data_IF_867986355383
#
_entry.id   IF_867986355383
#
_cell.length_a   1.000
_cell.length_b   1.000
_cell.length_c   1.000
_cell.angle_alpha   90.00
_cell.angle_beta   90.00
_cell.angle_gamma   90.00
#
_symmetry.space_group_name_H-M   'P 1'
#
loop_
_entity.id
_entity.type
_entity.pdbx_description
1 polymer ?
#
# COMPACT_ATOMS: atom_id res chain seq x y z
N UNK A 1 -38.28 1.11 -5.14
CA UNK A 1 -36.43 0.36 -4.69
C UNK A 1 -36.85 -0.73 -5.13
N UNK A 2 -37.95 -1.52 -4.58
CA UNK A 2 -37.79 -2.80 -5.32
C UNK A 2 -38.29 -3.00 -6.49
N UNK A 3 -38.96 -2.36 -7.12
CA UNK A 3 -39.37 -1.85 -8.55
C UNK A 3 -38.28 -1.88 -9.87
N UNK A 4 -36.99 -0.84 -9.44
CA UNK A 4 -35.70 -0.53 -9.79
C UNK A 4 -34.77 -1.42 -9.54
N UNK A 5 -34.96 -2.24 -8.78
CA UNK A 5 -33.90 -3.28 -8.26
C UNK A 5 -33.87 -4.88 -8.95
N UNK A 6 -35.34 -4.90 -9.79
CA UNK A 6 -36.29 -6.09 -10.55
C UNK A 6 -35.75 -5.63 -11.76
N UNK A 7 -35.43 -4.29 -12.32
CA UNK A 7 -34.95 -3.72 -13.48
C UNK A 7 -33.78 -4.04 -13.98
N UNK A 8 -32.98 -4.13 -13.01
CA UNK A 8 -31.23 -4.42 -12.82
C UNK A 8 -30.97 -5.75 -12.97
N UNK A 9 -32.40 -6.81 -12.71
CA UNK A 9 -31.70 -7.89 -12.84
C UNK A 9 -31.11 -8.54 -11.33
N UNK A 10 -30.79 -7.75 -10.37
CA UNK A 10 -30.79 -8.09 -9.33
C UNK A 10 -31.77 -8.61 -8.11
N UNK A 11 -32.77 -9.24 -8.57
CA UNK A 11 -33.59 -10.32 -7.61
C UNK A 11 -33.91 -11.30 -8.30
N UNK A 12 -33.76 -12.31 -8.22
CA UNK A 12 -34.16 -14.04 -8.56
C UNK A 12 -34.56 -14.34 -7.20
N UNK A 13 -35.85 -15.09 -7.93
CA UNK A 13 -36.29 -16.09 -7.06
C UNK A 13 -36.02 -17.70 -7.33
N UNK A 14 -35.63 -18.89 -6.07
CA UNK A 14 -35.01 -20.01 -6.63
C UNK A 14 -35.76 -20.37 -5.33
N UNK A 15 -35.86 -21.85 -5.67
CA UNK A 15 -37.23 -22.86 -4.77
C UNK A 15 -36.22 -23.70 -4.61
N UNK A 16 -34.63 -23.90 -4.17
CA UNK A 16 -33.94 -24.74 -3.75
C UNK A 16 -32.61 -24.06 -3.96
N UNK A 17 -31.47 -24.61 -3.19
CA UNK A 17 -30.24 -23.98 -3.07
C UNK A 17 -29.40 -24.57 -4.73
N UNK A 18 -29.77 -25.70 -5.08
CA UNK A 18 -29.10 -25.87 -6.53
C UNK A 18 -29.51 -25.28 -7.54
N UNK A 19 -30.79 -24.77 -7.63
CA UNK A 19 -31.09 -23.54 -8.93
C UNK A 19 -30.52 -21.99 -8.66
N UNK A 20 -30.72 -21.79 -6.86
CA UNK A 20 -29.56 -20.77 -6.88
C UNK A 20 -28.28 -20.50 -7.72
N UNK A 21 -27.89 -21.84 -7.25
CA UNK A 21 -26.24 -22.02 -7.53
C UNK A 21 -26.32 -21.92 -9.25
N UNK A 22 -27.15 -22.49 -10.25
CA UNK A 22 -27.28 -22.75 -11.43
C UNK A 22 -27.56 -21.07 -12.00
N UNK A 23 -28.14 -20.36 -11.22
CA UNK A 23 -28.25 -19.11 -11.37
C UNK A 23 -27.25 -17.89 -11.41
N UNK A 24 -26.80 -18.55 -10.07
CA UNK A 24 -25.64 -17.38 -10.04
C UNK A 24 -24.50 -17.44 -11.18
N UNK A 25 -23.98 -18.74 -11.60
CA UNK A 25 -23.28 -19.26 -12.60
C UNK A 25 -23.96 -18.51 -13.63
N UNK A 26 -24.95 -18.60 -14.00
CA UNK A 26 -25.41 -18.22 -15.57
C UNK A 26 -25.34 -16.70 -15.46
N UNK A 27 -25.51 -15.88 -14.27
CA UNK A 27 -24.94 -14.68 -14.55
C UNK A 27 -23.48 -14.27 -14.36
N UNK A 28 -22.85 -14.84 -13.76
CA UNK A 28 -21.32 -14.89 -13.70
C UNK A 28 -21.03 -14.95 -15.60
N UNK A 29 -21.78 -16.15 -16.13
CA UNK A 29 -21.48 -16.36 -17.66
C UNK A 29 -21.60 -15.09 -18.15
N UNK A 30 -22.86 -14.75 -18.11
CA UNK A 30 -23.09 -13.29 -19.12
C UNK A 30 -22.47 -12.62 -18.82
N UNK A 31 -22.42 -12.12 -17.56
CA UNK A 31 -21.01 -10.79 -17.21
C UNK A 31 -20.27 -10.83 -17.76
N UNK A 32 -19.08 -12.29 -18.10
CA UNK A 32 -17.85 -12.35 -18.04
C UNK A 32 -17.95 -12.17 -19.62
N UNK A 33 -19.32 -13.09 -20.31
CA UNK A 33 -19.37 -13.00 -21.49
C UNK A 33 -19.50 -11.90 -22.54
N UNK A 34 -20.35 -10.62 -21.37
CA UNK A 34 -20.59 -9.49 -22.21
C UNK A 34 -19.34 -8.82 -21.56
N UNK A 35 -18.23 -8.86 -21.07
CA UNK A 35 -17.01 -8.12 -20.59
C UNK A 35 -16.17 -8.76 -21.75
N UNK A 36 -16.06 -9.84 -22.56
CA UNK A 36 -15.44 -10.39 -23.71
C UNK A 36 -15.70 -9.66 -24.67
N UNK A 37 -16.87 -9.56 -24.97
CA UNK A 37 -17.70 -9.37 -26.09
C UNK A 37 -18.12 -8.07 -26.85
N UNK A 38 -18.26 -7.62 -25.60
CA UNK A 38 -19.01 -5.70 -25.71
C UNK A 38 -17.84 -4.72 -24.81
N UNK A 39 -16.75 -4.94 -24.68
CA UNK A 39 -16.60 -3.65 -24.20
C UNK A 39 -15.11 -3.74 -23.51
N UNK A 40 -14.30 -2.71 -24.23
CA UNK A 40 -13.07 -2.38 -23.31
C UNK A 40 -13.45 -2.07 -21.76
N UNK A 41 -13.48 -3.22 -20.76
CA UNK A 41 -13.79 -3.17 -19.40
C UNK A 41 -12.51 -1.82 -19.70
N UNK A 42 -12.78 -0.90 -19.09
CA UNK A 42 -11.86 0.42 -18.67
C UNK A 42 -11.72 0.24 -17.52
N UNK A 43 -10.58 -0.73 -17.90
CA UNK A 43 -9.38 -0.76 -16.60
C UNK A 43 -9.37 0.29 -15.84
N UNK A 44 -9.96 0.53 -14.65
CA UNK A 44 -10.18 1.80 -13.52
C UNK A 44 -8.30 2.01 -14.07
N UNK A 45 -8.76 3.57 -15.03
CA UNK A 45 -7.48 4.14 -15.27
C UNK A 45 -6.04 4.25 -14.72
N UNK A 46 -5.91 3.75 -14.83
CA UNK A 46 -4.04 3.54 -14.41
C UNK A 46 -3.80 4.52 -14.45
N UNK A 47 -3.58 4.65 -12.79
CA UNK A 47 -2.78 6.34 -12.76
C UNK A 47 -1.72 5.99 -13.16
N UNK A 48 -1.39 6.72 -14.48
CA UNK A 48 -0.24 6.88 -15.01
C UNK A 48 1.02 7.84 -14.35
N UNK A 49 2.23 7.04 -13.94
CA UNK A 49 3.01 7.81 -13.06
C UNK A 49 3.82 6.64 -12.17
N UNK A 50 4.63 6.83 -11.24
CA UNK A 50 5.10 6.49 -10.13
C UNK A 50 4.06 6.76 -8.82
N UNK A 51 3.86 5.83 -8.32
CA UNK A 51 3.51 6.12 -6.81
C UNK A 51 3.63 5.09 -5.86
N UNK A 52 3.36 5.59 -4.57
CA UNK A 52 4.47 4.63 -3.53
C UNK A 52 3.08 4.55 -2.54
N UNK A 53 2.75 3.63 -1.95
CA UNK A 53 2.32 3.09 -0.79
C UNK A 53 3.92 3.12 0.28
N UNK A 54 3.99 3.37 1.53
CA UNK A 54 4.69 3.22 2.76
C UNK A 54 3.76 2.44 3.71
N UNK A 55 4.29 1.24 4.86
CA UNK A 55 3.83 0.18 4.98
C UNK A 55 4.56 0.63 6.54
N UNK A 56 4.79 0.90 7.83
CA UNK A 56 5.28 0.79 8.74
C UNK A 56 4.93 -0.51 9.33
N UNK A 57 6.39 -1.13 9.89
CA UNK A 57 6.60 -2.33 10.31
C UNK A 57 7.38 -2.41 11.68
N UNK A 58 7.45 -3.35 12.42
CA UNK A 58 8.13 -3.91 13.64
C UNK A 58 8.34 -5.26 13.55
N UNK A 59 9.58 -5.28 14.67
CA UNK A 59 9.82 -6.84 14.83
C UNK A 59 10.98 -6.54 16.30
N UNK A 60 10.22 -7.64 17.03
CA UNK A 60 10.82 -7.26 18.61
C UNK A 60 11.86 -9.14 18.62
N UNK A 61 13.37 -8.53 18.94
CA UNK A 61 14.34 -9.49 19.00
C UNK A 61 14.67 -9.62 20.22
N UNK A 62 14.98 -10.69 21.01
CA UNK A 62 15.33 -10.95 22.48
C UNK A 62 17.00 -10.56 22.17
N UNK A 63 17.11 -9.77 22.81
CA UNK A 63 18.82 -9.26 23.11
C UNK A 63 19.12 -9.98 23.94
N UNK A 64 19.13 -10.05 25.39
CA UNK A 64 19.87 -10.71 26.35
C UNK A 64 18.27 -11.28 27.12
N UNK A 65 19.25 -12.01 27.99
CA UNK A 65 18.65 -12.11 29.78
C UNK A 65 18.92 -11.76 30.35
N UNK A 66 18.75 -10.99 31.50
CA UNK A 66 19.52 -10.21 32.60
C UNK A 66 19.80 -11.53 33.64
N UNK A 67 20.47 -11.47 34.59
CA UNK A 67 20.79 -12.01 35.54
C UNK A 67 19.53 -12.53 36.53
N UNK A 68 18.48 -11.78 36.39
CA UNK A 68 17.29 -12.23 36.90
C UNK A 68 16.18 -13.17 36.26
N UNK A 69 16.65 -13.96 35.22
CA UNK A 69 15.86 -14.95 34.36
C UNK A 69 14.66 -13.71 33.43
N UNK A 70 15.39 -12.27 33.38
CA UNK A 70 14.02 -11.39 32.68
C UNK A 70 14.86 -11.31 31.00
N UNK A 71 13.59 -11.51 30.42
CA UNK A 71 14.62 -11.05 28.79
C UNK A 71 14.06 -9.82 28.69
N UNK A 72 15.03 -9.23 27.87
CA UNK A 72 15.09 -7.97 27.65
C UNK A 72 15.05 -8.30 26.06
N UNK A 73 14.48 -7.17 25.18
CA UNK A 73 14.17 -6.95 23.80
C UNK A 73 14.41 -6.13 23.35
N UNK A 74 14.82 -5.94 21.88
CA UNK A 74 15.36 -4.85 20.90
C UNK A 74 14.14 -4.99 19.92
N UNK A 75 13.20 -3.69 19.52
CA UNK A 75 12.38 -3.20 18.92
C UNK A 75 13.40 -2.96 17.62
N UNK A 76 12.97 -3.16 16.27
CA UNK A 76 13.41 -2.33 15.31
C UNK A 76 11.85 -2.21 14.49
N UNK A 77 12.57 -1.17 13.69
CA UNK A 77 11.48 -0.46 13.51
C UNK A 77 12.00 0.15 11.77
N UNK A 78 11.11 -0.10 10.76
CA UNK A 78 11.18 -0.15 9.63
C UNK A 78 9.74 0.59 8.66
N UNK A 79 10.25 1.40 7.66
CA UNK A 79 9.34 1.85 6.82
C UNK A 79 9.77 0.44 5.51
N UNK A 80 8.35 -0.16 4.15
CA UNK A 80 8.20 -0.49 3.24
C UNK A 80 7.67 0.25 2.24
N UNK A 81 8.75 0.57 1.35
CA UNK A 81 7.80 2.06 0.27
C UNK A 81 7.90 0.87 -0.89
N UNK A 82 6.78 0.97 -0.94
CA UNK A 82 6.54 -0.23 -2.65
C UNK A 82 6.55 1.06 -3.76
N UNK A 83 6.80 1.02 -4.80
CA UNK A 83 6.36 1.61 -5.98
C UNK A 83 4.81 0.66 -6.55
N UNK A 84 3.78 1.52 -6.30
CA UNK A 84 2.47 0.79 -6.75
C UNK A 84 1.73 1.17 -8.48
N UNK A 85 2.56 2.28 -8.63
CA UNK A 85 2.46 2.77 -9.83
C UNK A 85 2.90 1.91 -10.77
N UNK A 86 2.68 2.67 -12.41
CA UNK A 86 3.20 2.18 -13.51
C UNK A 86 4.29 2.39 -14.35
N UNK A 87 4.92 3.31 -13.74
CA UNK A 87 6.32 4.06 -14.49
C UNK A 87 7.22 3.85 -13.25
N UNK A 88 8.85 3.55 -13.72
CA UNK A 88 9.78 3.59 -12.27
C UNK A 88 9.44 5.11 -12.26
N UNK A 89 10.22 5.21 -10.75
CA UNK A 89 10.61 6.84 -10.25
C UNK A 89 12.27 6.15 -10.19
N UNK A 90 12.56 8.02 -10.55
CA UNK A 90 14.38 8.36 -10.86
C UNK A 90 14.37 9.26 -9.74
N UNK A 91 15.59 9.17 -9.21
CA UNK A 91 16.22 9.81 -8.02
C UNK A 91 15.47 10.26 -6.83
N UNK A 92 15.36 9.10 -6.97
CA UNK A 92 14.43 8.93 -5.72
C UNK A 92 15.19 9.03 -4.34
N UNK A 93 14.52 10.38 -3.07
CA UNK A 93 15.39 10.33 -2.08
C UNK A 93 14.21 10.39 -1.45
N UNK A 94 14.80 9.69 0.00
CA UNK A 94 14.10 9.87 1.31
C UNK A 94 14.50 10.68 2.57
N UNK A 95 13.58 11.53 3.43
CA UNK A 95 13.40 12.10 4.36
C UNK A 95 12.29 11.61 5.15
N UNK A 96 12.79 12.10 6.61
CA UNK A 96 11.59 11.95 7.27
C UNK A 96 12.07 12.87 8.49
N UNK A 97 10.81 13.36 8.94
CA UNK A 97 10.26 14.32 10.61
C UNK A 97 9.51 14.23 11.38
N UNK A 98 9.36 14.64 12.21
CA UNK A 98 8.59 14.39 13.36
C UNK A 98 8.26 15.89 14.06
N UNK A 99 7.26 15.74 14.38
CA UNK A 99 6.38 17.09 15.04
C UNK A 99 7.04 17.81 16.32
N UNK A 100 7.72 16.77 16.74
CA UNK A 100 8.64 17.26 17.82
C UNK A 100 9.86 16.05 17.99
N UNK A 101 11.44 16.42 18.33
CA UNK A 101 12.06 16.06 18.33
C UNK A 101 13.05 15.46 17.28
N UNK A 102 14.19 14.95 17.30
CA UNK A 102 15.00 14.17 15.97
C UNK A 102 14.69 12.54 15.75
N UNK A 103 14.33 12.53 14.21
CA UNK A 103 14.10 10.94 13.59
C UNK A 103 15.43 11.12 13.10
N UNK A 104 15.84 9.57 13.22
CA UNK A 104 17.04 9.16 12.56
C UNK A 104 16.23 7.88 11.43
N UNK A 105 16.75 8.57 9.96
CA UNK A 105 15.91 7.34 8.91
C UNK A 105 17.49 6.79 8.39
N UNK A 106 17.49 6.04 8.07
CA UNK A 106 18.90 5.47 7.43
C UNK A 106 18.14 4.77 6.07
N UNK A 107 18.26 6.41 4.99
CA UNK A 107 18.57 6.45 3.95
C UNK A 107 19.46 5.79 2.77
N UNK A 108 19.48 5.94 1.84
CA UNK A 108 20.26 5.14 0.78
C UNK A 108 21.35 6.69 0.67
N UNK A 109 22.63 6.72 0.64
CA UNK A 109 23.50 8.20 0.49
C UNK A 109 23.14 8.74 -0.63
N UNK A 110 22.98 7.90 -1.52
CA UNK A 110 22.39 8.55 -3.24
C UNK A 110 21.05 8.24 -3.95
N UNK A 111 20.57 9.13 -4.40
CA UNK A 111 19.17 8.93 -5.29
C UNK A 111 19.26 7.59 -5.75
N UNK A 112 18.67 6.81 -5.87
CA UNK A 112 17.65 5.11 -6.24
C UNK A 112 16.67 5.70 -7.44
N UNK A 113 17.14 3.93 -8.07
CA UNK A 113 15.40 4.66 -8.93
C UNK A 113 15.18 3.08 -8.15
N UNK A 114 13.42 3.31 -8.24
CA UNK A 114 12.69 2.41 -7.59
C UNK A 114 11.33 1.71 -8.93
N UNK A 115 12.12 1.37 -9.53
CA UNK A 115 10.64 0.14 -10.50
C UNK A 115 9.37 0.11 -9.69
N UNK A 116 8.22 -0.32 -10.65
CA UNK A 116 7.20 -0.35 -10.27
C UNK A 116 6.90 -1.96 -9.46
N UNK A 117 6.28 -1.71 -8.59
CA UNK A 117 6.33 -3.42 -7.72
C UNK A 117 7.69 -3.30 -7.21
N UNK A 118 8.48 -2.68 -6.70
CA UNK A 118 9.82 -2.95 -6.36
C UNK A 118 9.34 -2.12 -4.93
N UNK A 119 10.23 -2.82 -3.64
CA UNK A 119 9.85 -2.39 -2.55
C UNK A 119 10.66 -2.03 -1.95
N UNK A 120 11.59 -0.80 -1.35
CA UNK A 120 12.38 -0.21 -0.61
C UNK A 120 11.97 -0.27 1.22
N UNK A 121 13.34 -0.90 1.73
CA UNK A 121 12.84 -1.27 3.32
C UNK A 121 14.03 -0.10 4.29
N UNK A 122 13.26 1.08 4.15
CA UNK A 122 14.23 1.87 5.14
C UNK A 122 13.97 1.97 7.10
N UNK A 123 14.80 1.19 7.40
CA UNK A 123 15.16 1.73 9.09
C UNK A 123 14.98 2.84 9.38
N UNK A 124 14.86 2.85 10.87
CA UNK A 124 14.59 4.20 11.50
C UNK A 124 14.81 4.08 12.94
N UNK A 125 15.28 5.02 13.71
CA UNK A 125 15.10 5.19 14.81
C UNK A 125 14.35 6.29 16.03
N UNK A 126 13.47 6.24 16.64
CA UNK A 126 13.04 6.83 17.46
C UNK A 126 14.15 7.48 18.16
N UNK A 127 14.53 9.05 18.71
CA UNK A 127 15.28 9.12 20.48
C UNK A 127 14.21 9.38 21.52
N UNK A 128 14.73 9.54 22.14
CA UNK A 128 13.63 10.08 23.83
C UNK A 128 14.02 11.61 23.14
N UNK A 129 12.19 11.93 23.59
CA UNK A 129 11.13 13.16 23.09
C UNK A 129 10.78 13.06 21.42
N UNK A 130 11.11 12.22 21.12
CA UNK A 130 10.44 12.01 19.92
C UNK A 130 8.80 11.64 19.96
N UNK A 131 7.92 12.66 19.47
CA UNK A 131 6.76 12.80 19.88
C UNK A 131 5.91 13.25 18.71
N UNK A 132 4.45 12.90 18.68
CA UNK A 132 3.44 13.37 17.93
C UNK A 132 3.25 12.85 16.10
N UNK A 133 3.52 13.84 15.61
CA UNK A 133 3.22 13.40 13.97
C UNK A 133 4.67 13.06 13.22
N UNK A 134 3.98 12.03 12.76
CA UNK A 134 5.83 11.48 11.78
C UNK A 134 5.13 11.34 10.63
N UNK A 135 6.37 12.05 9.44
CA UNK A 135 5.93 12.42 8.30
C UNK A 135 7.15 11.37 7.35
N UNK A 136 7.13 10.54 6.50
CA UNK A 136 8.16 10.32 5.38
C UNK A 136 8.01 11.36 4.20
N UNK A 137 9.13 11.70 3.83
CA UNK A 137 9.13 12.72 2.44
C UNK A 137 9.63 11.87 1.42
N UNK A 138 8.90 11.49 0.10
CA UNK A 138 9.95 10.63 -0.92
C UNK A 138 10.02 11.94 -1.36
N UNK A 139 11.04 12.25 -2.14
CA UNK A 139 10.87 13.13 -3.47
C UNK A 139 11.77 12.15 -4.91
N UNK A 140 11.27 12.39 -5.87
CA UNK A 140 11.39 11.96 -7.06
C UNK A 140 11.24 12.65 -8.29
N UNK A 141 12.55 12.06 -9.38
CA UNK A 141 11.86 13.01 -10.64
C UNK A 141 11.02 11.36 -11.37
N UNK A 142 10.11 12.21 -12.45
CA UNK A 142 9.50 11.56 -13.49
C UNK A 142 9.03 12.57 -14.68
N UNK A 143 9.09 12.12 -16.06
CA UNK A 143 8.89 12.98 -16.91
C UNK A 143 9.34 14.25 -16.89
N UNK A 144 10.79 13.91 -16.71
CA UNK A 144 11.57 15.80 -16.34
C UNK A 144 11.13 16.70 -14.96
N UNK A 145 9.95 16.55 -14.20
CA UNK A 145 9.52 17.08 -13.27
C UNK A 145 9.82 16.59 -11.81
N UNK A 146 10.29 17.27 -11.06
CA UNK A 146 10.89 17.18 -9.39
C UNK A 146 9.10 16.91 -8.76
N UNK A 147 9.29 15.77 -8.18
CA UNK A 147 7.51 15.30 -7.28
C UNK A 147 7.95 15.11 -5.93
N UNK A 148 7.32 15.59 -5.07
CA UNK A 148 6.94 14.84 -3.82
C UNK A 148 5.95 14.71 -3.14
N UNK A 149 5.90 13.20 -2.13
CA UNK A 149 5.05 13.09 -1.52
C UNK A 149 5.34 12.72 -0.13
N UNK A 150 4.26 13.24 0.79
CA UNK A 150 4.13 12.90 2.05
C UNK A 150 3.42 11.73 2.64
N UNK A 151 4.03 10.93 2.97
CA UNK A 151 3.31 9.88 4.20
C UNK A 151 3.40 10.27 5.63
N UNK A 152 2.14 10.16 6.58
CA UNK A 152 1.89 10.42 7.50
C UNK A 152 2.20 8.30 8.13
N UNK A 153 3.38 8.23 9.38
CA UNK A 153 3.08 7.00 10.00
C UNK A 153 3.33 6.38 11.22
N UNK A 154 2.65 6.02 12.42
CA UNK A 154 3.47 5.89 13.42
C UNK A 154 3.55 4.42 13.75
#
# INVERSE_FOLDING_TARGET
FREEISERGLLATFANPSQLEHKVWQAIELDVSELVDGGQVSAPARKRGAQFRVQPKQSQQLKETDSRGRAKYTTKHWLEVTNIGDSAAENVTFRAEASSGPIFLVAPEQPIRLDPSVTWKLNFALTMGTSGRLQLIIDWDEDEDRKTQRFDFQ
#
